data_IF_075198953913
#
_entry.id   IF_075198953913
#
_cell.length_a   1.000
_cell.length_b   1.000
_cell.length_c   1.000
_cell.angle_alpha   90.00
_cell.angle_beta   90.00
_cell.angle_gamma   90.00
#
_symmetry.space_group_name_H-M   'P 1'
#
loop_
_entity.id
_entity.type
_entity.pdbx_description
1 polymer ?
#
# COMPACT_ATOMS: atom_id res chain seq x y z
N UNK A 1 -37.55 -38.01 6.49
CA UNK A 1 -37.49 -37.26 7.68
C UNK A 1 -36.33 -37.18 8.36
N UNK A 2 -35.70 -35.83 7.97
CA UNK A 2 -34.42 -35.44 8.75
C UNK A 2 -33.11 -36.02 8.91
N UNK A 3 -32.13 -36.07 7.81
CA UNK A 3 -31.05 -35.85 7.83
C UNK A 3 -30.12 -34.80 8.52
N UNK A 4 -29.94 -34.01 9.21
CA UNK A 4 -29.36 -33.19 10.12
C UNK A 4 -28.37 -33.22 8.99
N UNK A 5 -27.50 -32.59 8.18
CA UNK A 5 -26.39 -31.84 7.65
C UNK A 5 -25.25 -31.13 8.89
N UNK A 6 -24.90 -31.72 9.79
CA UNK A 6 -23.77 -31.01 10.77
C UNK A 6 -22.74 -30.66 9.79
N UNK A 7 -22.67 -29.16 9.35
CA UNK A 7 -21.44 -28.37 8.76
C UNK A 7 -20.77 -28.40 9.66
N UNK A 8 -19.32 -29.29 9.88
CA UNK A 8 -18.63 -28.93 10.51
C UNK A 8 -17.60 -27.50 9.89
N UNK A 9 -17.97 -26.33 10.53
CA UNK A 9 -17.02 -24.98 10.37
C UNK A 9 -16.17 -25.26 10.80
N UNK A 10 -14.98 -24.89 9.54
CA UNK A 10 -13.80 -25.35 9.81
C UNK A 10 -13.18 -23.64 10.74
N UNK A 11 -12.38 -23.48 11.29
CA UNK A 11 -11.81 -22.73 12.79
C UNK A 11 -10.91 -22.03 12.09
N UNK A 12 -11.41 -21.18 11.07
CA UNK A 12 -10.96 -20.36 10.19
C UNK A 12 -11.69 -18.68 10.70
N UNK A 13 -12.94 -19.08 10.98
CA UNK A 13 -13.69 -17.76 11.55
C UNK A 13 -13.72 -17.30 12.81
N UNK A 14 -12.03 -17.31 13.41
CA UNK A 14 -11.96 -16.09 14.30
C UNK A 14 -11.82 -14.98 14.08
N UNK A 15 -13.25 -14.22 14.23
CA UNK A 15 -13.62 -12.76 14.20
C UNK A 15 -12.20 -12.09 15.22
N UNK A 16 -11.28 -11.66 14.42
CA UNK A 16 -9.85 -10.25 14.40
C UNK A 16 -10.87 -9.62 15.12
N UNK A 17 -11.25 -9.60 16.28
CA UNK A 17 -11.58 -8.57 17.53
C UNK A 17 -10.41 -8.36 18.28
N UNK A 18 -9.77 -6.88 17.69
CA UNK A 18 -9.30 -6.33 18.60
C UNK A 18 -7.92 -6.29 19.82
N UNK A 19 -7.20 -7.00 19.17
CA UNK A 19 -5.70 -6.82 19.37
C UNK A 19 -5.01 -4.88 19.28
N UNK A 20 -4.59 -4.77 19.99
CA UNK A 20 -3.45 -3.53 19.36
C UNK A 20 -2.72 -4.32 18.07
N UNK A 21 -3.37 -4.04 17.12
CA UNK A 21 -2.76 -4.06 16.04
C UNK A 21 -1.08 -3.74 15.87
N UNK A 22 -0.54 -4.70 15.45
CA UNK A 22 1.13 -4.86 15.87
C UNK A 22 1.91 -3.73 14.90
N UNK A 23 2.14 -2.73 15.23
CA UNK A 23 2.40 -1.38 13.52
C UNK A 23 3.87 -1.75 13.40
N UNK A 24 4.03 -1.66 12.60
CA UNK A 24 5.40 -1.39 11.67
C UNK A 24 5.90 -0.17 11.72
N UNK A 25 7.16 -0.16 11.90
CA UNK A 25 7.81 1.15 11.41
C UNK A 25 8.85 1.26 11.02
N UNK A 26 9.09 2.08 10.11
CA UNK A 26 10.20 2.31 9.22
C UNK A 26 11.22 4.04 9.73
N UNK A 27 12.00 4.44 9.71
CA UNK A 27 12.22 5.34 9.89
C UNK A 27 13.92 5.80 8.71
N UNK A 28 13.84 6.84 8.34
CA UNK A 28 15.27 7.55 7.88
C UNK A 28 15.46 9.02 7.55
N UNK A 29 16.04 9.54 8.47
CA UNK A 29 16.29 11.10 8.99
C UNK A 29 15.03 11.63 9.38
N UNK A 30 14.41 12.94 8.84
CA UNK A 30 13.32 13.16 9.43
C UNK A 30 11.89 12.77 8.41
N UNK A 31 12.54 11.92 8.09
CA UNK A 31 11.32 10.59 7.42
C UNK A 31 11.15 9.40 8.19
N UNK A 32 9.92 9.21 8.95
CA UNK A 32 9.48 7.97 9.41
C UNK A 32 7.92 7.45 8.40
N UNK A 33 7.56 6.28 8.87
CA UNK A 33 6.31 5.78 8.09
C UNK A 33 5.66 4.46 9.36
N UNK A 34 4.99 5.23 9.90
CA UNK A 34 3.44 3.90 10.31
C UNK A 34 2.92 3.20 9.48
N UNK A 35 2.63 1.81 9.83
CA UNK A 35 1.76 0.87 9.32
C UNK A 35 1.09 -0.14 9.69
N UNK A 36 -0.07 -0.58 9.40
CA UNK A 36 -0.14 -2.00 9.78
C UNK A 36 0.54 -2.95 9.70
N UNK A 37 0.70 -4.71 9.66
CA UNK A 37 1.36 -5.92 9.35
C UNK A 37 1.06 -6.13 7.84
N UNK A 38 0.01 -5.26 7.31
CA UNK A 38 0.24 -5.62 5.52
C UNK A 38 0.70 -4.64 5.15
N UNK A 39 1.11 -3.48 5.76
CA UNK A 39 1.84 -2.62 4.81
C UNK A 39 0.87 -1.50 4.55
N UNK A 40 -0.39 -1.25 5.02
CA UNK A 40 -1.41 -0.67 4.59
C UNK A 40 -1.09 0.32 5.63
N UNK A 41 -1.79 1.58 4.70
CA UNK A 41 -2.23 2.91 5.73
C UNK A 41 -3.02 3.34 5.76
N UNK A 42 -3.98 3.03 7.02
CA UNK A 42 -5.45 3.16 7.31
C UNK A 42 -5.81 4.23 7.33
N UNK A 43 -5.28 5.41 8.04
CA UNK A 43 -5.36 6.68 8.25
C UNK A 43 -5.04 6.58 10.38
N UNK A 44 -5.47 6.83 11.31
CA UNK A 44 -5.27 7.27 12.52
C UNK A 44 -3.79 7.66 12.58
N UNK A 45 -3.25 6.40 13.50
CA UNK A 45 -1.95 6.63 13.49
C UNK A 45 -1.69 6.37 12.51
N UNK A 46 -1.30 5.80 11.09
CA UNK A 46 -0.46 5.20 10.60
C UNK A 46 -0.15 6.25 9.69
N UNK A 47 1.00 6.38 9.11
CA UNK A 47 0.77 7.47 7.73
C UNK A 47 2.47 7.31 7.32
N UNK A 48 2.73 8.63 6.45
CA UNK A 48 3.97 8.53 5.50
C UNK A 48 4.53 9.91 6.45
N UNK A 49 5.25 10.42 7.26
CA UNK A 49 5.58 11.47 7.93
C UNK A 49 7.18 12.39 7.00
N UNK A 50 6.84 13.30 7.03
CA UNK A 50 8.18 14.09 6.50
C UNK A 50 8.15 15.33 7.93
N UNK A 51 9.27 15.65 8.31
CA UNK A 51 9.02 16.87 9.34
C UNK A 51 8.23 17.00 10.06
N UNK A 52 7.02 15.91 11.03
CA UNK A 52 6.41 15.68 11.65
C UNK A 52 4.82 16.02 11.08
N UNK A 53 5.08 15.67 9.07
CA UNK A 53 3.97 16.06 8.51
C UNK A 53 3.42 15.33 7.90
N UNK A 54 2.28 14.37 8.08
CA UNK A 54 1.57 12.86 7.50
C UNK A 54 1.53 13.63 5.83
N UNK A 55 2.80 13.53 4.96
CA UNK A 55 2.56 13.50 3.69
C UNK A 55 1.61 12.16 3.07
N UNK A 56 1.01 10.96 3.68
CA UNK A 56 0.89 10.24 2.87
C UNK A 56 -0.52 9.53 4.10
N UNK A 57 -1.52 9.80 4.20
CA UNK A 57 -2.61 9.65 5.63
C UNK A 57 -2.98 8.18 5.01
N UNK A 58 -3.49 7.61 3.85
CA UNK A 58 -4.02 6.31 3.10
C UNK A 58 -3.20 5.85 2.18
N UNK A 59 -2.81 5.14 2.14
CA UNK A 59 -2.11 3.86 1.08
C UNK A 59 -2.88 1.78 1.36
N UNK A 60 -3.49 1.52 1.09
CA UNK A 60 -4.70 0.33 0.99
C UNK A 60 -4.11 -0.21 -0.51
N UNK A 61 -3.71 -1.51 -0.07
CA UNK A 61 -3.59 -2.74 -1.32
C UNK A 61 -4.74 -3.73 -1.06
N UNK A 62 -5.64 -3.63 -2.30
CA UNK A 62 -6.56 -4.87 -2.11
C UNK A 62 -6.32 -5.83 -3.59
N UNK A 63 -6.96 -6.80 -3.87
CA UNK A 63 -6.36 -8.02 -4.35
C UNK A 63 -7.84 -8.70 -5.01
N UNK A 64 -8.08 -8.55 -5.71
CA UNK A 64 -9.55 -9.17 -6.44
C UNK A 64 -10.64 -8.22 -5.56
N UNK A 65 -10.60 -7.28 -5.18
CA UNK A 65 -11.72 -6.62 -4.57
C UNK A 65 -11.50 -6.74 -2.92
N UNK A 66 -10.54 -7.19 -2.70
CA UNK A 66 -10.65 -7.71 -1.09
C UNK A 66 -9.37 -7.66 -0.64
N UNK A 67 -8.68 -7.26 0.85
CA UNK A 67 -7.24 -7.65 1.65
C UNK A 67 -6.87 -9.17 1.29
N UNK A 68 -6.04 -9.09 1.03
CA UNK A 68 -5.47 -10.65 0.93
C UNK A 68 -4.93 -11.56 1.75
N UNK A 69 -4.92 -12.64 1.72
CA UNK A 69 -4.62 -13.49 2.72
C UNK A 69 -3.40 -13.33 3.27
N UNK A 70 -2.64 -12.91 4.41
CA UNK A 70 -1.60 -12.62 5.16
C UNK A 70 -0.64 -14.17 5.40
N UNK A 71 0.11 -14.17 5.28
CA UNK A 71 1.67 -15.25 5.13
C UNK A 71 2.26 -14.90 6.77
N UNK A 72 2.80 -13.81 6.48
CA UNK A 72 4.16 -13.36 7.36
C UNK A 72 4.14 -11.76 6.86
N UNK A 73 4.80 -10.83 8.00
CA UNK A 73 5.03 -9.87 7.75
C UNK A 73 6.49 -9.31 8.70
N UNK A 74 7.24 -8.75 8.35
CA UNK A 74 8.59 -7.92 9.11
C UNK A 74 9.10 -6.83 8.84
N UNK A 75 10.15 -6.41 9.73
CA UNK A 75 10.54 -5.55 9.43
C UNK A 75 12.06 -6.08 10.06
N UNK A 76 13.31 -5.24 8.77
CA UNK A 76 14.70 -6.35 8.80
C UNK A 76 15.43 -6.05 9.84
N UNK A 77 16.54 -6.91 10.81
CA UNK A 77 17.17 -6.82 11.95
C UNK A 77 17.55 -5.15 11.74
N UNK A 78 17.94 -4.80 10.67
CA UNK A 78 18.87 -3.49 10.32
C UNK A 78 17.94 -2.04 10.48
N UNK A 79 16.45 -2.42 10.62
CA UNK A 79 15.26 -1.51 10.73
C UNK A 79 15.08 -0.90 9.61
N UNK A 80 16.20 -1.08 8.18
CA UNK A 80 15.53 -0.53 6.85
C UNK A 80 14.59 -1.09 5.95
N UNK A 81 13.86 -2.33 6.19
CA UNK A 81 13.26 -3.11 5.23
C UNK A 81 12.10 -3.72 5.91
N UNK A 82 10.66 -2.95 5.47
CA UNK A 82 9.24 -3.79 5.88
C UNK A 82 9.43 -4.81 4.84
N UNK A 83 9.06 -6.00 4.96
CA UNK A 83 8.19 -7.18 3.91
C UNK A 83 7.39 -7.87 4.37
N UNK A 84 6.21 -7.94 3.62
CA UNK A 84 5.32 -8.68 3.62
C UNK A 84 4.63 -9.62 2.87
N UNK A 85 4.29 -10.74 3.25
CA UNK A 85 4.34 -11.97 2.08
C UNK A 85 2.51 -12.21 2.40
N UNK A 86 1.91 -12.40 1.14
CA UNK A 86 0.18 -12.28 0.91
C UNK A 86 0.11 -13.38 0.06
N UNK A 87 -1.32 -14.01 0.17
CA UNK A 87 -1.81 -15.06 -1.17
C UNK A 87 -3.18 -14.34 -1.54
N UNK A 88 -3.50 -14.88 -2.54
CA UNK A 88 -4.87 -14.10 -2.77
C UNK A 88 -6.03 -15.20 -2.27
N UNK A 89 -6.94 -14.11 -1.91
CA UNK A 89 -8.30 -14.96 -2.00
C UNK A 89 -8.82 -15.21 -3.38
N UNK A 90 -10.11 -15.99 -3.55
CA UNK A 90 -10.84 -16.25 -4.34
C UNK A 90 -10.86 -14.93 -5.55
N UNK A 91 -10.93 -15.15 -6.68
CA UNK A 91 -10.62 -13.56 -7.32
C UNK A 91 -12.12 -14.56 -8.27
N UNK A 92 -12.59 -12.08 -8.37
CA UNK A 92 -13.55 -12.32 -9.32
C UNK A 92 -13.30 -13.17 -10.54
N UNK A 93 -14.49 -13.83 -10.90
CA UNK A 93 -14.55 -14.46 -12.13
C UNK A 93 -14.65 -13.38 -13.84
N UNK A 94 -13.60 -13.53 -14.39
CA UNK A 94 -13.08 -12.01 -15.47
C UNK A 94 -13.53 -12.70 -17.17
N UNK A 95 -14.80 -13.33 -16.94
CA UNK A 95 -14.92 -14.15 -18.32
C UNK A 95 -14.87 -15.09 -18.45
N UNK A 96 -13.84 -16.06 -17.34
CA UNK A 96 -13.41 -17.20 -17.39
C UNK A 96 -13.62 -18.27 -15.76
N UNK A 97 -12.78 -18.72 -15.50
CA UNK A 97 -13.16 -19.69 -13.88
C UNK A 97 -12.28 -18.64 -12.93
N UNK A 98 -12.67 -18.68 -12.09
CA UNK A 98 -12.19 -17.69 -10.92
C UNK A 98 -10.84 -18.60 -10.56
N UNK A 99 -9.77 -17.70 -10.51
CA UNK A 99 -8.42 -18.41 -9.52
C UNK A 99 -8.83 -18.61 -8.31
N UNK A 100 -8.42 -20.02 -8.14
CA UNK A 100 -8.52 -20.42 -6.77
C UNK A 100 -7.68 -19.75 -5.60
N UNK A 101 -8.03 -19.61 -4.23
CA UNK A 101 -7.35 -19.00 -3.37
C UNK A 101 -6.08 -19.88 -2.99
N UNK A 102 -4.81 -19.03 -2.61
CA UNK A 102 -3.88 -19.35 -2.54
C UNK A 102 -2.81 -19.78 -3.38
N UNK A 103 -3.04 -19.13 -4.74
CA UNK A 103 -2.10 -19.45 -5.85
C UNK A 103 -1.33 -18.56 -6.42
N UNK A 104 -1.36 -17.19 -5.91
CA UNK A 104 -0.55 -15.82 -6.25
C UNK A 104 -0.31 -15.66 -4.82
N UNK A 105 1.01 -16.02 -5.17
CA UNK A 105 1.98 -14.94 -4.09
C UNK A 105 2.76 -13.60 -4.36
N UNK A 106 2.04 -12.79 -3.08
CA UNK A 106 2.25 -10.94 -3.46
C UNK A 106 3.37 -11.18 -2.39
N UNK A 107 4.34 -10.22 -2.64
CA UNK A 107 5.55 -10.00 -1.61
C UNK A 107 5.73 -8.00 -1.77
N UNK A 108 5.12 -7.58 -0.81
CA UNK A 108 5.31 -6.11 -0.54
C UNK A 108 6.40 -5.99 -0.27
N UNK A 109 7.67 -5.14 -0.50
CA UNK A 109 9.14 -4.98 0.38
C UNK A 109 8.84 -3.46 -0.02
N UNK A 110 9.58 -2.83 1.44
CA UNK A 110 9.31 -1.31 1.63
C UNK A 110 10.37 -0.76 2.02
N UNK A 111 11.13 0.43 1.46
CA UNK A 111 12.20 0.97 2.63
C UNK A 111 11.82 2.38 2.67
N UNK A 112 12.68 3.31 3.09
CA UNK A 112 12.56 4.65 3.34
C UNK A 112 14.13 5.35 2.83
N UNK A 113 14.25 5.95 2.46
CA UNK A 113 14.96 6.98 1.78
C UNK A 113 14.94 8.51 1.21
N UNK A 114 15.36 9.56 1.49
CA UNK A 114 15.86 10.64 0.52
C UNK A 114 14.21 11.32 0.55
N UNK A 115 13.73 11.24 2.03
CA UNK A 115 12.54 12.16 1.94
C UNK A 115 11.19 10.89 1.11
N UNK A 116 11.50 9.72 0.57
CA UNK A 116 10.59 9.21 0.09
C UNK A 116 10.45 7.68 0.35
N UNK A 117 9.15 7.10 0.37
CA UNK A 117 9.33 5.44 0.37
C UNK A 117 9.14 5.32 -0.78
N UNK A 118 9.71 3.90 -0.93
CA UNK A 118 10.14 3.13 -2.04
C UNK A 118 9.39 1.77 -1.90
N UNK A 119 8.49 1.33 -2.75
CA UNK A 119 8.00 -0.16 -2.41
C UNK A 119 7.83 -0.68 -3.74
N UNK A 120 8.37 -1.95 -3.62
CA UNK A 120 8.07 -3.00 -4.93
C UNK A 120 6.87 -3.97 -4.30
N UNK A 121 6.08 -4.19 -5.64
CA UNK A 121 4.63 -5.26 -5.35
C UNK A 121 5.47 -6.32 -6.10
N UNK A 122 5.98 -7.22 -6.19
CA UNK A 122 6.34 -8.53 -6.60
C UNK A 122 5.07 -9.46 -6.71
N UNK A 123 4.45 -9.84 -7.61
CA UNK A 123 3.20 -11.01 -8.12
C UNK A 123 3.85 -12.24 -8.47
N UNK A 124 3.68 -13.55 -7.90
CA UNK A 124 3.94 -14.80 -8.49
C UNK A 124 2.62 -15.17 -8.85
N UNK A 125 2.54 -15.99 -10.11
CA UNK A 125 1.62 -17.36 -10.19
C UNK A 125 2.07 -18.48 -9.99
N UNK A 126 1.74 -19.16 -9.02
CA UNK A 126 1.72 -20.44 -9.01
C UNK A 126 0.79 -21.72 -9.08
N UNK A 127 -0.30 -20.79 -9.95
CA UNK A 127 -1.13 -21.52 -10.30
C UNK A 127 -0.89 -22.44 -11.71
N UNK A 128 -1.88 -23.26 -12.12
CA UNK A 128 -1.71 -24.02 -13.42
C UNK A 128 -2.53 -23.54 -14.42
N UNK A 129 -2.98 -22.47 -14.12
CA UNK A 129 -3.68 -21.30 -15.57
C UNK A 129 -3.59 -20.03 -15.15
N UNK A 130 -3.06 -18.97 -16.44
CA UNK A 130 -2.84 -17.39 -16.53
C UNK A 130 -3.88 -17.26 -15.85
N UNK A 131 -3.42 -15.74 -15.27
CA UNK A 131 -4.66 -14.95 -14.39
C UNK A 131 -4.20 -13.79 -14.75
N UNK A 132 -5.50 -12.91 -14.63
CA UNK A 132 -5.91 -11.59 -14.33
C UNK A 132 -6.07 -11.39 -13.31
N UNK A 133 -5.10 -10.45 -12.81
CA UNK A 133 -5.49 -9.98 -11.56
C UNK A 133 -5.52 -8.71 -11.13
N UNK A 134 -7.02 -8.16 -10.91
CA UNK A 134 -7.23 -6.76 -10.12
C UNK A 134 -6.45 -6.49 -9.08
N UNK A 135 -5.81 -5.49 -9.43
CA UNK A 135 -5.39 -4.90 -7.90
C UNK A 135 -5.24 -3.33 -7.73
N UNK A 136 -5.78 -3.03 -6.78
CA UNK A 136 -5.88 -1.51 -6.63
C UNK A 136 -5.02 -0.94 -5.39
N UNK A 137 -4.99 0.35 -5.10
CA UNK A 137 -4.67 0.51 -4.22
C UNK A 137 -5.57 2.05 -3.73
N UNK A 138 -6.03 2.03 -2.94
CA UNK A 138 -6.56 3.45 -1.87
C UNK A 138 -6.00 4.23 -1.53
N UNK A 139 -5.72 5.59 -1.67
CA UNK A 139 -4.71 6.78 -1.35
C UNK A 139 -5.20 7.80 -0.79
N UNK A 140 -4.20 8.60 -0.36
CA UNK A 140 -4.81 9.79 0.15
C UNK A 140 -3.50 10.90 1.13
N UNK A 141 -3.40 12.02 1.11
CA UNK A 141 -2.79 12.69 1.77
C UNK A 141 -3.10 14.33 2.42
N UNK A 142 -3.12 13.95 3.93
CA UNK A 142 -4.08 15.43 5.09
C UNK A 142 -3.14 16.47 5.16
N UNK A 143 -1.70 15.60 5.41
CA UNK A 143 -1.04 17.06 5.95
C UNK A 143 -1.07 17.23 7.03
N UNK A 144 -1.72 16.04 8.10
CA UNK A 144 -1.88 16.57 9.27
C UNK A 144 -0.79 16.58 10.27
N UNK A 145 -0.06 17.21 11.14
CA UNK A 145 0.73 17.06 12.02
C UNK A 145 0.68 15.95 13.47
N UNK A 146 2.16 15.81 13.87
CA UNK A 146 2.37 14.29 14.42
C UNK A 146 1.08 14.93 15.71
N UNK A 147 0.67 16.31 16.09
CA UNK A 147 -0.33 16.27 17.24
C UNK A 147 -1.48 16.14 17.10
N UNK A 148 -2.15 16.49 15.79
CA UNK A 148 -3.03 16.28 15.13
C UNK A 148 -3.37 14.23 14.83
N UNK A 149 -2.62 14.54 14.57
CA UNK A 149 -2.62 11.98 14.93
C UNK A 149 -2.51 12.14 16.40
N UNK A 150 -1.83 12.36 17.29
CA UNK A 150 -1.84 12.37 18.21
C UNK A 150 -3.19 12.76 19.05
N UNK A 151 -4.26 13.23 18.57
CA UNK A 151 -5.20 13.65 19.21
C UNK A 151 -5.88 14.84 19.40
N UNK A 152 -4.69 15.63 19.45
CA UNK A 152 -4.58 17.25 19.90
C UNK A 152 -5.27 17.97 18.72
N UNK A 153 -6.91 18.42 18.77
CA UNK A 153 -7.76 19.48 17.75
C UNK A 153 -6.78 20.15 17.25
N UNK A 154 -6.68 20.68 16.12
CA UNK A 154 -6.23 22.06 15.54
C UNK A 154 -7.68 22.95 15.47
N UNK A 155 -7.99 24.22 16.21
CA UNK A 155 -9.21 25.13 16.06
C UNK A 155 -8.93 25.10 14.26
N UNK A 156 -8.34 25.64 13.74
CA UNK A 156 -7.64 25.96 12.14
C UNK A 156 -7.08 24.89 11.19
N UNK A 157 -6.72 24.75 10.22
CA UNK A 157 -6.26 23.97 8.81
C UNK A 157 -5.73 24.96 8.03
N UNK A 158 -5.10 25.25 7.23
CA UNK A 158 -5.10 25.36 5.81
C UNK A 158 -5.78 25.10 4.74
N UNK A 159 -5.19 24.84 3.73
CA UNK A 159 -6.57 25.05 1.84
C UNK A 159 -5.61 23.49 1.89
N UNK A 160 -6.16 22.82 1.39
CA UNK A 160 -6.03 21.37 0.32
C UNK A 160 -6.56 21.54 -0.63
N UNK A 161 -6.03 21.07 -1.84
CA UNK A 161 -5.78 21.75 -3.04
C UNK A 161 -7.12 19.95 -3.39
N UNK A 162 -7.72 20.08 -4.65
CA UNK A 162 -8.15 18.85 -5.33
C UNK A 162 -6.85 18.60 -5.93
N UNK A 163 -6.36 16.93 -5.66
CA UNK A 163 -5.58 16.18 -6.37
C UNK A 163 -5.38 15.99 -7.99
N UNK A 164 -4.27 16.23 -8.44
CA UNK A 164 -3.90 16.21 -10.09
C UNK A 164 -3.63 15.00 -10.01
N UNK A 165 -3.59 14.88 -11.42
CA UNK A 165 -3.20 13.23 -12.01
C UNK A 165 -2.76 13.14 -13.12
N UNK A 166 -1.41 12.03 -13.60
CA UNK A 166 -0.82 12.31 -15.27
C UNK A 166 -1.07 10.94 -16.10
N UNK A 167 -2.36 10.17 -15.16
CA UNK A 167 -2.20 8.78 -15.35
C UNK A 167 -1.49 8.07 -15.18
N UNK A 168 -0.26 8.12 -14.32
CA UNK A 168 0.77 7.16 -13.69
C UNK A 168 1.12 7.67 -12.09
N UNK A 169 0.90 9.12 -11.86
CA UNK A 169 1.18 9.68 -10.81
C UNK A 169 -0.20 10.88 -10.34
N UNK A 170 0.01 10.95 -9.13
CA UNK A 170 -1.14 11.52 -8.25
C UNK A 170 -0.28 12.74 -7.45
N UNK A 171 -0.78 13.66 -7.42
CA UNK A 171 0.28 15.18 -7.11
C UNK A 171 -0.88 15.78 -5.79
N UNK A 172 -0.55 15.85 -4.61
CA UNK A 172 -1.50 16.50 -3.33
C UNK A 172 -1.06 18.29 -3.30
N UNK A 173 -1.67 18.38 -2.86
CA UNK A 173 -0.94 20.08 -2.08
C UNK A 173 -1.87 20.47 -0.85
N UNK A 174 -1.23 21.44 -0.29
CA UNK A 174 -2.23 21.72 0.86
C UNK A 174 -0.91 23.37 1.16
N UNK A 175 -2.12 23.85 1.41
CA UNK A 175 -1.40 25.58 1.44
C UNK A 175 -1.51 25.64 3.27
N UNK A 176 -0.46 25.76 3.82
CA UNK A 176 -0.65 25.78 5.61
C UNK A 176 -0.95 27.53 5.74
N UNK A 177 -1.30 27.52 7.27
CA UNK A 177 -1.50 28.91 8.17
C UNK A 177 -0.48 29.54 8.11
N UNK A 178 0.76 29.05 7.92
CA UNK A 178 2.04 29.75 7.34
C UNK A 178 2.02 30.19 6.19
N UNK A 179 1.52 30.27 5.31
CA UNK A 179 1.52 30.30 3.94
C UNK A 179 2.58 29.64 3.35
N UNK A 180 2.86 28.27 4.03
CA UNK A 180 3.97 27.15 3.47
C UNK A 180 3.46 26.34 2.73
N UNK A 181 3.53 26.53 1.46
CA UNK A 181 3.22 24.94 0.58
C UNK A 181 3.48 23.81 1.22
N UNK A 182 3.12 22.75 1.33
CA UNK A 182 3.33 21.74 1.26
C UNK A 182 2.85 20.82 0.34
N UNK A 183 3.95 20.02 -0.54
CA UNK A 183 3.21 19.27 -1.53
C UNK A 183 3.53 17.59 -1.32
N UNK A 184 3.03 16.65 -1.60
CA UNK A 184 3.38 15.46 -2.00
C UNK A 184 2.98 14.57 -3.26
N UNK A 185 3.76 13.32 -3.61
CA UNK A 185 3.36 12.96 -4.78
C UNK A 185 3.52 11.31 -4.42
N UNK A 186 2.46 10.46 -5.39
CA UNK A 186 2.52 9.53 -5.62
C UNK A 186 2.31 8.66 -6.93
N UNK A 187 3.64 7.91 -7.18
CA UNK A 187 3.80 7.20 -8.68
C UNK A 187 4.27 5.39 -8.33
N UNK A 188 3.83 5.28 -10.13
CA UNK A 188 3.29 3.72 -10.41
C UNK A 188 4.44 3.62 -11.42
N UNK A 189 5.55 2.55 -11.53
CA UNK A 189 5.99 2.20 -13.00
C UNK A 189 5.20 1.50 -13.91
N UNK A 190 4.09 0.96 -13.78
CA UNK A 190 3.29 0.86 -14.75
C UNK A 190 1.96 1.72 -14.97
N UNK A 191 1.40 2.27 -15.27
CA UNK A 191 -0.30 3.22 -16.18
C UNK A 191 -1.42 2.45 -15.36
N UNK A 192 -2.14 2.42 -14.52
CA UNK A 192 -3.56 1.82 -13.93
C UNK A 192 -4.26 2.18 -15.10
N UNK A 193 -5.16 1.19 -15.17
CA UNK A 193 -6.20 1.00 -16.13
C UNK A 193 -6.96 2.34 -15.63
N UNK A 194 -7.12 2.14 -14.62
CA UNK A 194 -8.28 3.66 -13.95
C UNK A 194 -7.12 4.30 -13.20
N UNK A 195 -7.36 5.86 -12.96
CA UNK A 195 -6.69 6.42 -12.27
C UNK A 195 -7.20 7.70 -11.78
N UNK A 196 -7.71 8.45 -10.66
CA UNK A 196 -8.37 9.17 -9.53
C UNK A 196 -7.49 9.74 -8.74
N UNK A 197 -7.49 10.73 -8.06
CA UNK A 197 -7.12 11.77 -7.05
C UNK A 197 -6.97 10.77 -5.56
N UNK A 198 -7.66 9.55 -5.79
CA UNK A 198 -7.84 8.80 -4.32
C UNK A 198 -7.51 7.67 -4.62
N UNK A 199 -7.67 6.84 -6.05
CA UNK A 199 -7.34 5.12 -6.14
C UNK A 199 -6.81 5.28 -7.84
N UNK A 200 -5.73 4.21 -7.47
CA UNK A 200 -5.73 3.61 -8.51
C UNK A 200 -5.97 1.80 -9.05
N UNK A 201 -6.49 1.25 -10.24
CA UNK A 201 -6.72 -0.05 -10.74
C UNK A 201 -5.85 -0.68 -11.76
N UNK A 202 -5.61 -1.37 -11.42
CA UNK A 202 -4.90 -2.06 -12.49
C UNK A 202 -5.23 -3.43 -12.77
N UNK A 203 -4.96 -3.89 -13.99
CA UNK A 203 -5.45 -5.10 -14.37
C UNK A 203 -4.53 -6.39 -15.13
N UNK A 204 -3.49 -6.97 -14.50
CA UNK A 204 -2.11 -7.99 -14.76
C UNK A 204 -2.31 -8.96 -15.43
N UNK A 205 -1.99 -9.18 -16.59
CA UNK A 205 -1.58 -10.41 -17.05
C UNK A 205 -0.89 -11.13 -16.49
N UNK A 206 -1.19 -12.27 -15.31
CA UNK A 206 0.11 -13.07 -15.02
C UNK A 206 0.25 -14.74 -15.65
N UNK A 207 1.01 -14.99 -17.06
CA UNK A 207 0.76 -16.48 -16.92
C UNK A 207 1.35 -16.73 -16.59
N UNK A 208 0.80 -18.84 -16.23
CA UNK A 208 1.07 -19.64 -15.79
C UNK A 208 2.82 -19.50 -15.03
N UNK A 209 3.33 -19.36 -13.92
CA UNK A 209 4.58 -19.74 -13.42
C UNK A 209 5.37 -18.36 -13.44
N UNK A 210 4.65 -17.66 -14.16
CA UNK A 210 5.15 -16.06 -14.01
C UNK A 210 5.09 -15.08 -12.93
N UNK A 211 6.01 -13.86 -13.48
CA UNK A 211 6.14 -13.27 -12.37
C UNK A 211 6.10 -11.70 -12.60
N UNK A 212 5.57 -10.58 -12.07
CA UNK A 212 5.80 -9.23 -12.35
C UNK A 212 5.97 -8.21 -11.10
N UNK A 213 6.51 -7.45 -11.06
CA UNK A 213 7.20 -6.61 -10.49
C UNK A 213 6.33 -4.74 -10.73
N UNK A 214 5.50 -4.56 -10.20
CA UNK A 214 4.73 -3.06 -9.77
C UNK A 214 5.97 -2.41 -8.99
N UNK A 215 6.57 -1.05 -9.27
CA UNK A 215 7.34 -0.04 -8.71
C UNK A 215 6.13 0.89 -7.87
N UNK A 216 6.70 1.49 -6.77
CA UNK A 216 5.88 2.51 -6.22
C UNK A 216 7.04 4.01 -5.46
N UNK A 217 6.76 4.72 -6.09
CA UNK A 217 7.20 5.82 -4.97
C UNK A 217 6.23 6.70 -4.30
N UNK A 218 6.67 7.04 -3.22
CA UNK A 218 5.71 8.44 -2.29
C UNK A 218 6.55 9.31 -1.63
N UNK A 219 6.50 10.27 -2.01
CA UNK A 219 7.48 11.09 -0.93
C UNK A 219 7.09 12.56 -1.30
N UNK A 220 7.78 13.93 -1.34
CA UNK A 220 7.29 15.14 -0.64
C UNK A 220 7.80 15.40 -2.33
N UNK A 221 7.34 16.58 -3.12
CA UNK A 221 7.33 17.63 -4.07
C UNK A 221 6.99 16.41 -5.09
N UNK A 222 8.07 16.43 -6.29
CA UNK A 222 7.78 15.35 -7.66
C UNK A 222 7.77 14.22 -7.30
N UNK A 223 7.30 13.13 -8.02
CA UNK A 223 8.17 11.92 -8.17
C UNK A 223 8.38 11.80 -9.58
N UNK A 224 9.72 11.20 -10.31
CA UNK A 224 9.77 10.56 -11.04
C UNK A 224 9.31 9.14 -11.35
N UNK A 225 9.33 8.69 -12.54
CA UNK A 225 8.85 7.41 -12.80
C UNK A 225 9.66 6.24 -11.93
N UNK A 226 9.11 5.84 -11.45
CA UNK A 226 9.23 4.51 -10.38
C UNK A 226 9.66 3.05 -11.41
N UNK A 227 10.82 2.77 -11.12
CA UNK A 227 11.45 1.35 -11.82
C UNK A 227 12.60 0.54 -10.69
N UNK A 228 12.15 -0.58 -11.31
CA UNK A 228 13.67 -1.62 -10.96
C UNK A 228 15.05 -1.23 -10.87
N UNK A 229 15.37 0.25 -11.53
CA UNK A 229 16.77 0.70 -11.62
C UNK A 229 17.10 1.58 -10.41
N UNK A 230 15.75 2.48 -10.16
CA UNK A 230 15.52 3.25 -8.95
C UNK A 230 15.81 2.36 -7.80
N UNK A 231 14.45 1.47 -7.67
CA UNK A 231 14.49 0.66 -6.78
C UNK A 231 15.93 0.13 -5.87
N UNK A 232 16.88 -0.26 -6.83
CA UNK A 232 17.74 -1.12 -6.67
C UNK A 232 18.92 -0.04 -6.30
N UNK A 233 18.92 1.39 -6.82
CA UNK A 233 20.17 1.94 -6.43
C UNK A 233 19.83 2.35 -5.15
N UNK A 234 18.18 2.85 -4.85
CA UNK A 234 17.62 3.50 -3.48
C UNK A 234 18.26 2.72 -2.36
N UNK A 235 17.33 1.15 -3.14
CA UNK A 235 17.57 0.48 -1.38
C UNK A 235 19.54 0.10 -0.66
N UNK A 236 19.94 0.22 -2.21
CA UNK A 236 21.77 0.31 -2.13
C UNK A 236 21.74 1.26 -0.81
N UNK A 237 21.72 2.64 -1.00
CA UNK A 237 21.60 3.63 -0.39
C UNK A 237 21.25 3.91 1.05
N UNK A 238 19.77 3.07 1.17
CA UNK A 238 19.20 2.55 2.37
C UNK A 238 19.93 2.27 3.57
N UNK A 239 20.63 1.35 2.81
CA UNK A 239 21.43 0.42 3.88
C UNK A 239 22.84 0.97 4.65
#
# INVERSE_FOLDING_TARGET
>A
MDDAYSVSVSASELTETGGLDQLMTLKSDDLFMVADTWGDLKGGADGLFVHDTRVLSRFVMSVGLAKPSKLSSGVSQDNVFFSCHTTNRPLPPMGGRSAPAGVLHIERRRFLWDRRMFERVRMVNHGVEDILLPLAFDFGADFADIFQVRGTPRAKRGKSDAPTHDGRRVNFRYEGLDDVTRSSCLAFSEPPARLTGQRAEFMFSLPKGRSMDLFIECGVDACDTPDAHRFRVNAVAAR
#
